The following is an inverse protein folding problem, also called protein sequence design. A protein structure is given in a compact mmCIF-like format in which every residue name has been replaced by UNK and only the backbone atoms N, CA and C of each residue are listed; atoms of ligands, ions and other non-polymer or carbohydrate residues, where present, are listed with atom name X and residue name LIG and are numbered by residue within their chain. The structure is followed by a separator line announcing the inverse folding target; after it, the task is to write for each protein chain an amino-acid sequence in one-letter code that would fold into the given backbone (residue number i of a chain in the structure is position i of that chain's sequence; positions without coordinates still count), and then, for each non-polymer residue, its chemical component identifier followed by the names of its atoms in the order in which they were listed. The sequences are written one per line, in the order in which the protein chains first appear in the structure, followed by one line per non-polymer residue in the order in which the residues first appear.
data_IF_056776139026
#
_entry.id   IF_056776139026
#
_cell.length_a   1.000
_cell.length_b   1.000
_cell.length_c   1.000
_cell.angle_alpha   90.00
_cell.angle_beta   90.00
_cell.angle_gamma   90.00
#
_symmetry.space_group_name_H-M   'P 1'
#
loop_
_entity.id
_entity.type
_entity.pdbx_description
1 polymer ?
#
# COMPACT_ATOMS: atom_id res chain seq x y z
N UNK A 1 -20.81 -29.54 -21.72
CA UNK A 1 -20.89 -28.29 -21.34
C UNK A 1 -20.52 -27.96 -19.72
N UNK A 2 -19.71 -27.76 -19.18
CA UNK A 2 -19.36 -27.14 -17.88
C UNK A 2 -20.75 -26.33 -17.50
N UNK A 3 -21.40 -27.11 -16.36
CA UNK A 3 -22.17 -26.66 -15.38
C UNK A 3 -22.17 -24.98 -15.05
N UNK A 4 -22.85 -24.20 -15.48
CA UNK A 4 -22.94 -22.65 -14.95
C UNK A 4 -22.93 -22.41 -13.42
N UNK A 5 -21.32 -22.28 -13.10
CA UNK A 5 -20.82 -21.99 -11.73
C UNK A 5 -21.55 -21.10 -11.08
N UNK A 6 -21.77 -21.39 -9.99
CA UNK A 6 -22.30 -19.61 -9.36
C UNK A 6 -21.30 -18.82 -8.98
N UNK A 7 -21.23 -17.76 -9.08
CA UNK A 7 -20.36 -16.44 -9.47
C UNK A 7 -19.76 -16.53 -7.86
N UNK A 8 -18.39 -16.21 -8.24
CA UNK A 8 -17.65 -15.89 -7.30
C UNK A 8 -18.23 -14.26 -6.54
N UNK A 9 -18.37 -14.69 -5.15
CA UNK A 9 -18.17 -13.32 -4.18
C UNK A 9 -17.52 -13.02 -3.88
N UNK A 10 -17.20 -11.34 -4.05
CA UNK A 10 -15.71 -11.00 -3.62
C UNK A 10 -16.51 -9.58 -2.86
N UNK A 11 -15.78 -9.27 -1.33
CA UNK A 11 -16.40 -8.33 -0.20
C UNK A 11 -15.08 -7.40 -0.03
N UNK A 12 -15.51 -6.48 -0.98
CA UNK A 12 -14.72 -5.14 -0.89
C UNK A 12 -14.36 -4.68 -2.23
N UNK A 13 -14.17 -3.35 -2.85
CA UNK A 13 -14.04 -2.91 -4.12
C UNK A 13 -12.57 -2.47 -3.98
N UNK A 14 -11.63 -2.49 -2.69
CA UNK A 14 -10.41 -1.76 -2.68
C UNK A 14 -9.51 -2.86 -3.98
N UNK A 15 -8.46 -2.00 -3.49
CA UNK A 15 -7.11 -2.23 -4.87
C UNK A 15 -7.34 -4.41 -4.67
N UNK A 16 -7.16 -4.79 -3.69
CA UNK A 16 -7.03 -6.44 -3.73
C UNK A 16 -8.53 -7.01 -4.06
N UNK A 17 -9.43 -6.51 -3.83
CA UNK A 17 -11.00 -7.02 -4.28
C UNK A 17 -11.26 -7.06 -5.99
N UNK A 18 -10.40 -5.87 -6.47
CA UNK A 18 -11.07 -5.33 -8.03
C UNK A 18 -9.55 -6.37 -9.20
N UNK A 19 -8.37 -6.47 -8.00
CA UNK A 19 -7.53 -7.56 -8.72
C UNK A 19 -8.13 -8.93 -9.22
N UNK A 20 -8.61 -8.81 -7.56
CA UNK A 20 -9.19 -10.55 -7.62
C UNK A 20 -10.29 -10.61 -8.83
N UNK A 21 -11.33 -9.89 -8.68
CA UNK A 21 -12.10 -9.81 -9.38
C UNK A 21 -11.70 -10.02 -11.09
N UNK A 22 -10.73 -9.23 -11.23
CA UNK A 22 -10.21 -8.88 -12.53
C UNK A 22 -9.65 -10.46 -12.98
N UNK A 23 -8.73 -11.13 -12.19
CA UNK A 23 -8.12 -12.11 -12.50
C UNK A 23 -8.96 -13.58 -12.88
N UNK A 24 -9.97 -13.38 -12.07
CA UNK A 24 -11.36 -14.43 -12.17
C UNK A 24 -12.24 -14.19 -13.22
N UNK A 25 -12.43 -12.87 -13.61
CA UNK A 25 -13.49 -12.56 -15.06
C UNK A 25 -12.18 -13.19 -15.93
N UNK A 26 -10.77 -12.80 -16.04
CA UNK A 26 -10.41 -13.16 -17.14
C UNK A 26 -9.75 -14.15 -16.94
N UNK A 27 -10.00 -15.14 -16.22
CA UNK A 27 -10.12 -16.80 -16.46
C UNK A 27 -11.32 -17.29 -16.84
N UNK A 28 -12.52 -16.83 -17.03
CA UNK A 28 -13.84 -16.99 -17.87
C UNK A 28 -14.33 -17.13 -16.42
N UNK A 29 -14.51 -16.67 -15.57
CA UNK A 29 -15.81 -17.07 -14.20
C UNK A 29 -16.26 -15.52 -13.86
N UNK A 30 -17.59 -15.67 -13.59
CA UNK A 30 -18.78 -15.22 -13.33
C UNK A 30 -18.28 -14.61 -11.84
N UNK A 31 -18.37 -13.08 -11.42
CA UNK A 31 -17.92 -12.39 -10.27
C UNK A 31 -18.94 -11.28 -9.57
N UNK A 32 -19.18 -11.66 -8.73
CA UNK A 32 -19.93 -10.25 -8.03
C UNK A 32 -19.20 -10.04 -6.70
N UNK A 33 -18.92 -8.53 -7.29
CA UNK A 33 -18.02 -7.70 -6.62
C UNK A 33 -18.89 -7.02 -5.73
N UNK A 34 -18.87 -6.75 -4.56
CA UNK A 34 -19.88 -6.10 -2.90
C UNK A 34 -18.71 -4.84 -2.66
N UNK A 35 -19.55 -3.63 -3.07
CA UNK A 35 -18.68 -1.96 -2.56
C UNK A 35 -19.74 -1.44 -1.80
N UNK A 36 -19.69 -1.24 -0.41
CA UNK A 36 -21.05 -0.49 0.33
C UNK A 36 -20.33 0.89 -0.35
N UNK A 37 -19.41 1.76 -0.93
CA UNK A 37 -19.42 3.30 -1.05
C UNK A 37 -19.91 3.37 -2.55
N UNK A 38 -20.96 4.19 -3.04
CA UNK A 38 -20.98 5.58 -2.04
C UNK A 38 -22.04 5.43 -0.69
N UNK A 39 -23.35 3.85 -0.65
CA UNK A 39 -23.93 4.28 0.21
C UNK A 39 -23.62 4.57 1.47
N UNK A 40 -22.45 3.67 1.91
CA UNK A 40 -21.84 3.78 3.42
C UNK A 40 -20.40 4.64 3.22
N UNK A 41 -20.10 5.37 3.77
CA UNK A 41 -18.58 5.78 3.78
C UNK A 41 -17.76 5.43 4.26
N UNK A 42 -16.54 5.31 4.43
CA UNK A 42 -15.41 5.49 5.59
C UNK A 42 -15.20 6.91 6.09
N UNK A 43 -14.37 6.68 7.11
CA UNK A 43 -13.21 7.66 7.37
C UNK A 43 -12.55 8.29 6.50
N UNK A 44 -12.01 7.37 5.81
CA UNK A 44 -10.54 7.56 4.68
C UNK A 44 -10.98 7.62 3.42
N UNK A 45 -11.91 7.29 2.59
CA UNK A 45 -12.97 7.46 1.97
C UNK A 45 -13.19 8.78 1.52
N UNK A 46 -13.12 9.02 0.24
CA UNK A 46 -13.57 10.17 -0.37
C UNK A 46 -14.52 10.25 -1.24
N UNK A 47 -14.79 9.36 -2.13
CA UNK A 47 -15.40 9.22 -3.38
C UNK A 47 -15.89 7.67 -3.21
N UNK A 48 -16.93 7.19 -4.18
CA UNK A 48 -17.40 6.17 -4.12
C UNK A 48 -16.50 5.32 -5.73
N UNK A 49 -15.28 5.73 -6.20
CA UNK A 49 -14.83 5.05 -6.67
C UNK A 49 -14.22 3.72 -6.32
N UNK A 50 -13.59 2.53 -7.21
CA UNK A 50 -12.97 1.65 -6.98
C UNK A 50 -11.79 1.77 -6.81
N UNK A 51 -10.94 0.89 -5.78
CA UNK A 51 -9.61 0.86 -5.59
C UNK A 51 -8.86 2.13 -5.16
N UNK A 52 -9.77 3.31 -4.26
CA UNK A 52 -9.03 4.39 -3.90
C UNK A 52 -8.41 4.26 -3.39
N UNK A 53 -6.93 5.08 -3.73
CA UNK A 53 -6.08 4.97 -2.97
C UNK A 53 -5.99 6.55 -1.48
N UNK A 54 -5.71 5.99 -0.19
CA UNK A 54 -6.55 7.08 0.77
C UNK A 54 -5.13 7.21 1.80
N UNK A 55 -4.23 6.95 1.85
CA UNK A 55 -2.84 7.45 2.65
C UNK A 55 -1.87 7.94 1.91
N UNK A 56 -1.68 7.38 0.48
CA UNK A 56 -0.44 7.85 -0.34
C UNK A 56 -0.81 7.78 -1.99
N UNK A 57 -0.39 8.63 -2.23
CA UNK A 57 -0.49 8.33 -3.94
C UNK A 57 0.49 7.42 -4.84
N UNK A 58 1.63 6.51 -4.12
CA UNK A 58 2.75 6.02 -3.84
C UNK A 58 2.67 4.54 -3.92
N UNK A 59 3.01 4.16 -5.34
CA UNK A 59 3.11 2.81 -4.89
C UNK A 59 4.72 1.76 -5.23
N UNK A 60 5.38 2.87 -3.86
CA UNK A 60 6.79 2.21 -3.88
C UNK A 60 7.80 2.55 -4.98
N UNK A 61 9.07 2.13 -4.47
CA UNK A 61 10.27 2.25 -5.47
C UNK A 61 9.83 1.84 -6.94
N UNK A 62 9.87 2.35 -7.93
CA UNK A 62 10.44 1.37 -9.41
C UNK A 62 12.05 1.25 -9.51
N UNK A 63 12.83 1.47 -8.63
CA UNK A 63 14.31 1.10 -8.81
C UNK A 63 14.60 0.21 -9.00
N UNK A 64 15.04 -0.70 -10.28
CA UNK A 64 15.51 -1.66 -10.70
C UNK A 64 16.12 -2.52 -9.50
N UNK A 65 15.90 -3.76 -9.22
CA UNK A 65 16.67 -4.69 -8.28
C UNK A 65 16.41 -4.41 -6.55
N UNK A 66 15.07 -3.44 -6.19
CA UNK A 66 14.57 -3.33 -5.39
C UNK A 66 13.16 -4.11 -5.01
N UNK A 67 12.95 -4.76 -3.85
CA UNK A 67 12.06 -5.75 -3.63
C UNK A 67 10.67 -5.33 -3.66
N UNK A 68 10.06 -4.01 -3.92
CA UNK A 68 9.18 -3.33 -4.32
C UNK A 68 9.00 -2.93 -6.37
N UNK A 69 10.48 -3.04 -6.36
CA UNK A 69 10.54 -3.35 -8.15
C UNK A 69 9.76 -4.77 -8.22
N UNK A 70 10.94 -5.51 -8.06
CA UNK A 70 10.68 -7.44 -7.89
C UNK A 70 9.20 -7.62 -8.17
N UNK A 71 8.43 -7.43 -7.01
CA UNK A 71 6.89 -7.44 -6.85
C UNK A 71 5.95 -6.76 -8.01
N UNK A 72 6.25 -5.75 -8.36
CA UNK A 72 5.88 -5.42 -9.26
C UNK A 72 6.07 -5.63 -10.94
N UNK A 73 7.41 -6.36 -10.89
CA UNK A 73 8.07 -7.22 -12.21
C UNK A 73 7.09 -8.23 -12.16
N UNK A 74 6.54 -8.99 -11.04
CA UNK A 74 6.30 -9.98 -11.39
C UNK A 74 4.78 -10.25 -11.11
N UNK A 75 3.82 -8.55 -11.01
CA UNK A 75 2.47 -8.65 -11.15
C UNK A 75 2.54 -8.28 -12.76
N UNK A 76 3.17 -7.31 -13.39
CA UNK A 76 2.90 -7.07 -14.69
C UNK A 76 3.54 -8.15 -15.76
N UNK A 77 3.83 -9.17 -15.03
CA UNK A 77 3.71 -10.80 -16.11
C UNK A 77 2.53 -11.38 -15.97
N UNK A 78 2.44 -11.06 -14.58
CA UNK A 78 0.94 -11.90 -14.43
C UNK A 78 -0.32 -11.20 -14.86
N UNK A 79 -0.48 -10.14 -15.72
CA UNK A 79 -1.19 -9.37 -16.22
C UNK A 79 -2.07 -8.29 -14.75
N UNK A 80 -1.70 -8.13 -14.03
CA UNK A 80 -2.18 -6.82 -13.27
C UNK A 80 -2.89 -6.06 -13.70
N UNK A 81 -4.28 -5.65 -13.93
CA UNK A 81 -4.93 -4.86 -13.97
C UNK A 81 -4.69 -3.42 -13.19
N UNK A 82 -4.24 -3.58 -12.07
CA UNK A 82 -3.87 -2.15 -11.38
C UNK A 82 -2.41 -1.58 -11.64
N UNK A 83 -1.96 -2.40 -11.76
CA UNK A 83 -0.39 -2.47 -12.80
C UNK A 83 -0.86 -1.20 -13.76
N UNK A 84 -1.75 -1.97 -14.62
CA UNK A 84 -1.86 -1.39 -15.88
C UNK A 84 -2.35 0.14 -15.71
N UNK A 85 -3.42 0.11 -14.96
CA UNK A 85 -3.95 1.61 -14.85
C UNK A 85 -3.00 2.46 -13.66
N UNK A 86 -2.11 2.15 -12.84
CA UNK A 86 -0.91 2.80 -12.09
C UNK A 86 -0.05 3.37 -13.14
N UNK A 87 0.30 2.49 -13.84
CA UNK A 87 1.05 3.33 -15.36
C UNK A 87 0.38 4.29 -16.50
N UNK A 88 -0.94 4.18 -16.46
CA UNK A 88 -1.60 5.39 -17.16
C UNK A 88 -1.58 6.27 -16.46
N UNK A 89 -1.77 6.33 -15.31
CA UNK A 89 -2.69 7.35 -14.29
C UNK A 89 -0.83 8.32 -13.44
N UNK A 90 0.10 8.18 -14.10
CA UNK A 90 1.27 8.08 -13.69
C UNK A 90 1.50 9.60 -13.90
N UNK A 91 2.11 10.09 -12.53
CA UNK A 91 2.94 11.28 -12.76
C UNK A 91 4.53 11.26 -11.92
N UNK A 92 5.12 12.40 -12.09
CA UNK A 92 6.21 12.77 -11.67
C UNK A 92 6.68 12.32 -9.96
N UNK A 93 7.55 11.25 -9.83
CA UNK A 93 7.49 11.07 -8.36
C UNK A 93 8.65 10.37 -7.65
N UNK A 94 9.58 10.60 -8.73
CA UNK A 94 11.13 10.18 -8.45
C UNK A 94 11.33 9.24 -8.79
N UNK A 95 11.68 7.88 -7.92
CA UNK A 95 11.99 6.37 -8.17
C UNK A 95 11.01 5.89 -7.60
N UNK A 96 9.91 6.44 -7.65
CA UNK A 96 8.60 6.06 -7.13
C UNK A 96 7.44 5.70 -8.35
N UNK A 97 6.80 4.71 -8.31
CA UNK A 97 5.75 4.32 -8.74
C UNK A 97 4.26 5.51 -8.59
N UNK A 98 4.30 6.87 -8.76
CA UNK A 98 3.44 7.60 -8.25
C UNK A 98 2.39 7.78 -8.96
N UNK A 99 1.20 7.99 -8.58
CA UNK A 99 0.27 8.36 -9.78
C UNK A 99 -1.02 9.21 -9.42
N UNK A 100 -1.92 9.94 -9.94
CA UNK A 100 -2.75 10.67 -9.80
C UNK A 100 -3.51 9.93 -9.67
N UNK A 101 -4.30 10.46 -8.01
CA UNK A 101 -5.35 9.30 -7.08
C UNK A 101 -6.73 9.14 -8.26
N UNK A 102 -7.03 9.96 -8.29
CA UNK A 102 -8.54 10.47 -9.17
C UNK A 102 -8.42 9.58 -10.34
N UNK A 103 -7.50 9.77 -11.64
CA UNK A 103 -7.27 8.79 -12.59
C UNK A 103 -7.22 7.89 -12.62
N UNK A 104 -6.35 6.78 -11.56
CA UNK A 104 -6.20 5.83 -11.05
C UNK A 104 -7.30 5.24 -10.48
N UNK A 105 -8.22 5.67 -9.61
CA UNK A 105 -9.48 4.97 -8.93
C UNK A 105 -10.13 4.79 -10.32
N UNK A 106 -10.49 5.98 -10.75
CA UNK A 106 -11.90 6.17 -12.36
C UNK A 106 -11.08 4.95 -13.44
N UNK A 107 -9.50 4.79 -13.93
CA UNK A 107 -9.68 3.41 -14.76
C UNK A 107 -9.52 2.45 -14.50
N UNK A 108 -9.65 2.03 -12.97
CA UNK A 108 -10.14 0.77 -12.81
C UNK A 108 -11.28 0.26 -12.35
N UNK A 109 -12.24 1.67 -11.75
CA UNK A 109 -13.59 1.47 -11.63
C UNK A 109 -14.10 1.52 -12.82
N UNK A 110 -13.58 1.94 -13.96
CA UNK A 110 -14.63 1.82 -15.46
C UNK A 110 -13.96 0.12 -16.24
N UNK A 111 -12.47 -0.04 -15.94
CA UNK A 111 -11.97 -1.53 -16.19
C UNK A 111 -13.23 -2.48 -15.65
N UNK A 112 -13.69 -2.35 -14.31
CA UNK A 112 -14.35 -3.48 -13.33
C UNK A 112 -15.73 -3.32 -14.04
N UNK A 113 -16.33 -1.84 -14.24
CA UNK A 113 -17.60 -1.94 -14.07
C UNK A 113 -18.44 -2.65 -15.79
N UNK A 114 -17.35 -2.35 -16.82
CA UNK A 114 -17.54 -2.52 -18.02
C UNK A 114 -17.18 -4.20 -18.76
N UNK A 115 -16.19 -4.53 -17.69
CA UNK A 115 -16.47 -6.17 -17.98
C UNK A 115 -17.91 -6.92 -17.74
N UNK A 116 -17.90 -7.87 -19.23
CA UNK A 116 -19.02 -8.76 -18.90
C UNK A 116 -18.94 -9.36 -17.42
N UNK A 117 -18.27 -9.71 -17.22
CA UNK A 117 -18.27 -11.31 -16.05
C UNK A 117 -17.94 -10.71 -14.46
N UNK A 118 -18.45 -9.75 -14.50
CA UNK A 118 -18.43 -8.89 -13.23
C UNK A 118 -19.34 -8.28 -12.94
N UNK A 119 -19.90 -8.56 -11.85
CA UNK A 119 -21.56 -7.96 -11.52
C UNK A 119 -20.97 -6.89 -10.15
N UNK A 120 -20.91 -5.51 -10.41
CA UNK A 120 -20.64 -5.30 -9.13
C UNK A 120 -21.89 -3.91 -8.74
N UNK A 121 -21.90 -4.63 -7.30
CA UNK A 121 -23.29 -4.41 -6.08
C UNK A 121 -22.65 -3.33 -5.10
N UNK A 122 -23.39 -2.01 -5.30
CA UNK A 122 -22.98 -1.18 -4.52
C UNK A 122 -23.85 -1.47 -3.51
N UNK A 123 -23.54 -2.47 -2.42
CA UNK A 123 -24.11 -2.65 -1.15
C UNK A 123 -23.38 -2.89 -0.17
N UNK A 124 -23.25 -2.98 1.26
CA UNK A 124 -23.21 -3.62 2.66
C UNK A 124 -23.21 -4.68 2.53
N UNK A 125 -22.24 -5.76 3.09
CA UNK A 125 -22.24 -7.00 3.14
C UNK A 125 -21.82 -7.08 4.37
N UNK A 126 -23.24 -7.91 5.49
CA UNK A 126 -22.81 -7.92 7.09
C UNK A 126 -22.89 -9.17 7.34
N UNK A 127 -22.82 -10.23 6.37
CA UNK A 127 -22.88 -11.67 6.71
C UNK A 127 -21.79 -12.36 5.45
N UNK A 128 -21.10 -13.67 5.56
CA UNK A 128 -20.54 -14.15 5.29
C UNK A 128 -21.40 -15.02 4.41
N UNK A 129 -21.64 -15.51 3.06
CA UNK A 129 -22.18 -16.51 2.25
C UNK A 129 -21.68 -17.91 2.44
N UNK A 130 -22.57 -18.09 2.89
CA UNK A 130 -22.91 -20.43 3.14
C UNK A 130 -22.35 -20.88 2.12
N UNK A 131 -22.72 -20.34 0.92
CA UNK A 131 -22.49 -21.66 -0.05
C UNK A 131 -21.49 -20.70 -0.66
N UNK A 132 -20.72 -21.46 -2.06
CA UNK A 132 -20.15 -20.79 -3.04
C UNK A 132 -18.71 -20.54 -2.81
N UNK A 133 -17.56 -19.76 -3.29
CA UNK A 133 -16.27 -19.43 -2.67
C UNK A 133 -16.37 -17.87 -2.92
N UNK A 134 -16.16 -17.30 -1.57
CA UNK A 134 -15.79 -16.45 -1.10
C UNK A 134 -14.39 -15.73 -0.88
N UNK A 135 -14.25 -14.30 -1.52
CA UNK A 135 -12.92 -13.70 -1.55
C UNK A 135 -13.16 -12.24 -0.65
N UNK A 136 -12.42 -12.13 0.68
CA UNK A 136 -12.55 -11.23 1.56
C UNK A 136 -11.85 -10.47 1.27
N UNK A 137 -11.80 -9.57 1.13
CA UNK A 137 -11.14 -8.43 0.41
C UNK A 137 -11.56 -6.65 0.84
N UNK A 138 -11.93 -6.46 2.64
CA UNK A 138 -12.25 -5.11 2.75
C UNK A 138 -10.97 -4.60 3.06
N UNK A 139 -10.16 -4.84 3.37
CA UNK A 139 -9.21 -3.90 3.42
C UNK A 139 -9.54 -3.58 5.10
N UNK A 140 -8.53 -2.55 5.75
CA UNK A 140 -8.14 -2.23 6.76
C UNK A 140 -9.39 -1.62 7.59
N UNK A 141 -10.34 -0.90 6.58
CA UNK A 141 -11.59 -0.41 7.20
C UNK A 141 -12.75 -1.09 7.21
N UNK A 142 -12.73 -2.40 7.45
CA UNK A 142 -14.13 -3.55 7.45
C UNK A 142 -15.01 -2.48 8.34
N UNK A 143 -16.10 -3.63 7.93
CA UNK A 143 -17.31 -2.78 8.40
C UNK A 143 -17.38 -3.42 10.19
N UNK A 144 -17.98 -2.54 10.82
CA UNK A 144 -18.12 -3.58 12.27
C UNK A 144 -18.87 -4.50 12.20
N UNK A 145 -20.60 -4.47 11.51
CA UNK A 145 -20.77 -6.04 11.21
C UNK A 145 -20.53 -7.12 10.76
N UNK A 146 -19.47 -7.03 9.23
CA UNK A 146 -18.50 -7.87 8.63
C UNK A 146 -17.36 -8.36 9.53
N UNK A 147 -16.80 -7.19 9.95
CA UNK A 147 -15.80 -7.88 10.91
C UNK A 147 -15.95 -8.37 12.22
N UNK A 148 -16.77 -8.44 12.58
CA UNK A 148 -17.48 -9.06 13.89
C UNK A 148 -17.93 -10.81 13.48
N UNK A 149 -18.58 -11.03 11.83
CA UNK A 149 -19.09 -12.13 11.62
C UNK A 149 -17.27 -12.58 11.17
N UNK A 150 -16.51 -11.94 10.87
CA UNK A 150 -15.35 -12.55 10.73
C UNK A 150 -14.41 -13.32 11.41
N UNK A 151 -14.72 -12.20 12.76
CA UNK A 151 -14.16 -12.57 14.08
C UNK A 151 -15.17 -14.21 14.73
N UNK A 152 -16.06 -14.08 14.77
CA UNK A 152 -16.72 -15.41 14.66
C UNK A 152 -16.49 -16.53 13.87
N UNK A 153 -16.59 -16.24 12.66
CA UNK A 153 -15.91 -16.84 12.08
C UNK A 153 -14.40 -17.90 12.04
N UNK A 154 -13.64 -17.54 12.43
CA UNK A 154 -12.19 -17.75 12.20
C UNK A 154 -12.07 -18.06 13.85
N UNK A 155 -12.70 -18.17 14.51
CA UNK A 155 -12.23 -17.96 16.00
C UNK A 155 -11.38 -16.95 16.99
N UNK A 156 -10.80 -16.32 16.33
CA UNK A 156 -9.63 -15.11 16.60
C UNK A 156 -10.15 -13.92 16.70
N UNK A 157 -9.50 -13.29 18.08
CA UNK A 157 -9.63 -12.05 18.28
C UNK A 157 -8.96 -11.43 16.99
N UNK A 158 -9.54 -9.77 17.25
CA UNK A 158 -9.04 -9.09 15.98
C UNK A 158 -8.09 -8.50 16.37
N UNK A 159 -6.71 -9.03 15.75
CA UNK A 159 -5.66 -7.28 15.56
C UNK A 159 -6.22 -6.42 15.01
N UNK A 160 -5.48 -5.26 15.51
CA UNK A 160 -5.21 -4.23 14.95
C UNK A 160 -4.27 -3.37 15.30
N UNK A 161 -3.92 -2.62 14.42
CA UNK A 161 -2.92 -1.61 14.35
C UNK A 161 -3.48 0.13 14.04
N UNK A 162 -2.86 1.34 14.77
CA UNK A 162 -3.04 2.42 13.96
C UNK A 162 -2.21 2.69 13.06
N UNK A 163 -3.09 3.24 11.98
CA UNK A 163 -2.44 4.24 11.02
C UNK A 163 -2.58 5.60 10.44
N UNK A 164 -1.90 6.61 10.03
CA UNK A 164 -2.43 7.95 10.36
C UNK A 164 -1.79 8.62 8.97
N UNK A 165 -2.69 9.13 8.59
CA UNK A 165 -2.19 10.20 6.66
C UNK A 165 -1.64 11.39 6.94
N UNK A 166 -0.68 11.31 5.56
CA UNK A 166 -0.28 12.58 6.07
C UNK A 166 -1.44 13.84 4.90
N UNK A 167 -0.94 14.90 5.40
CA UNK A 167 -1.85 16.10 5.42
C UNK A 167 -1.69 16.46 3.72
N UNK A 168 -2.39 17.14 2.94
CA UNK A 168 -2.54 17.58 1.72
C UNK A 168 -2.36 19.47 2.09
N UNK A 169 -1.81 20.09 1.23
CA UNK A 169 -2.00 21.38 0.60
C UNK A 169 -2.66 21.85 -0.38
N UNK A 170 -3.13 22.95 -1.09
CA UNK A 170 -3.25 23.45 -2.05
C UNK A 170 -1.81 24.11 -2.54
N UNK A 171 -1.38 23.66 -3.75
CA UNK A 171 -0.66 24.28 -4.87
C UNK A 171 -0.34 26.13 -4.83
N UNK A 172 -1.53 26.82 -5.04
CA UNK A 172 -1.59 28.04 -4.85
C UNK A 172 -1.07 28.79 -3.88
N UNK A 173 -1.37 28.17 -2.31
CA UNK A 173 -1.06 28.85 -1.24
C UNK A 173 0.17 28.47 -1.13
N UNK A 174 1.12 27.77 -1.49
CA UNK A 174 2.81 27.43 -1.64
C UNK A 174 3.23 28.76 -1.86
N UNK A 175 4.75 29.49 -0.94
CA UNK A 175 5.14 30.36 -1.36
C UNK A 175 6.39 29.95 -2.23
N UNK A 176 6.34 30.04 -3.61
CA UNK A 176 6.94 29.19 -4.46
C UNK A 176 8.56 30.03 -4.54
N UNK A 177 8.96 31.64 -3.63
CA UNK A 177 10.22 32.17 -3.67
C UNK A 177 10.68 31.20 -2.93
N UNK A 178 10.15 30.91 -1.90
CA UNK A 178 10.81 29.76 -0.47
C UNK A 178 11.23 28.50 -0.84
N UNK A 179 10.44 27.80 -1.51
CA UNK A 179 10.43 26.43 -2.28
C UNK A 179 11.29 26.05 -3.22
N UNK A 180 11.53 25.21 -3.38
CA UNK A 180 12.33 24.51 -4.42
C UNK A 180 12.48 23.49 -5.58
N UNK A 181 12.39 23.29 -6.86
CA UNK A 181 12.42 21.66 -7.16
C UNK A 181 13.57 21.28 -7.18
N UNK A 182 13.46 19.85 -6.77
CA UNK A 182 14.59 19.08 -6.66
C UNK A 182 14.42 17.73 -6.53
N UNK A 183 14.99 16.61 -7.02
CA UNK A 183 14.87 15.28 -6.49
C UNK A 183 16.59 14.74 -6.03
N UNK A 184 16.09 14.06 -4.98
CA UNK A 184 17.34 13.89 -3.94
C UNK A 184 18.52 13.11 -5.22
N UNK A 185 19.33 13.31 -5.14
CA UNK A 185 20.89 13.11 -5.92
C UNK A 185 20.51 13.15 -7.29
N UNK A 186 20.07 14.19 -7.63
CA UNK A 186 19.45 14.15 -8.99
C UNK A 186 18.97 13.43 -9.66
N UNK A 187 18.18 12.64 -8.89
CA UNK A 187 17.41 11.33 -9.93
C UNK A 187 15.79 11.51 -9.79
N UNK A 188 16.06 12.14 -11.10
CA UNK A 188 14.33 12.81 -11.27
C UNK A 188 13.73 12.29 -12.96
N UNK A 189 12.42 12.24 -12.98
CA UNK A 189 11.79 12.03 -14.29
C UNK A 189 11.62 13.31 -14.55
N UNK A 190 11.81 14.23 -14.39
CA UNK A 190 11.62 15.60 -14.62
C UNK A 190 12.51 16.46 -14.41
N UNK A 191 13.17 17.30 -15.51
CA UNK A 191 14.71 18.22 -15.54
C UNK A 191 14.93 19.10 -14.52
N UNK A 192 13.21 19.42 -13.89
CA UNK A 192 13.31 20.47 -12.50
C UNK A 192 13.37 19.57 -11.28
N UNK A 193 13.49 18.66 -11.35
CA UNK A 193 12.86 17.65 -10.27
C UNK A 193 11.28 17.33 -10.12
N UNK A 194 11.42 16.29 -9.09
CA UNK A 194 9.83 15.87 -8.95
C UNK A 194 9.01 16.45 -7.54
N UNK A 195 9.73 16.91 -6.81
CA UNK A 195 9.03 17.35 -5.71
C UNK A 195 9.62 19.06 -5.36
N UNK A 196 8.46 19.46 -4.32
CA UNK A 196 9.07 20.85 -4.04
C UNK A 196 9.66 20.56 -2.72
N UNK A 197 10.66 21.15 -2.58
CA UNK A 197 11.36 20.99 -1.20
C UNK A 197 11.48 22.53 -0.67
N UNK A 198 10.76 22.65 0.78
CA UNK A 198 10.53 23.57 1.87
C UNK A 198 12.30 23.60 2.72
N UNK A 199 13.22 24.56 2.51
CA UNK A 199 14.25 24.00 3.66
C UNK A 199 13.95 24.91 4.76
N UNK A 200 14.70 24.46 5.78
CA UNK A 200 14.96 25.11 7.20
C UNK A 200 15.98 25.15 7.46
N UNK A 201 16.17 26.43 8.05
CA UNK A 201 17.62 26.76 8.78
C UNK A 201 17.43 25.53 10.01
N UNK A 202 18.63 25.66 10.97
CA UNK A 202 18.44 25.23 12.57
C UNK A 202 17.52 25.83 13.39
N UNK A 203 17.35 27.29 13.36
CA UNK A 203 16.13 28.16 14.01
C UNK A 203 15.02 27.66 13.89
N UNK A 204 14.32 27.41 12.50
CA UNK A 204 13.56 26.87 12.00
C UNK A 204 12.80 25.83 12.11
N UNK A 205 13.87 24.72 12.01
CA UNK A 205 14.03 23.37 12.70
C UNK A 205 13.64 23.34 13.95
N UNK A 206 14.37 23.77 14.80
CA UNK A 206 14.43 24.19 16.24
C UNK A 206 12.75 24.50 16.61
N UNK A 207 12.59 25.49 15.95
CA UNK A 207 10.76 26.23 16.56
C UNK A 207 10.07 24.90 16.05
N UNK A 208 10.08 24.59 14.94
CA UNK A 208 9.11 23.36 14.15
C UNK A 208 8.90 22.39 15.17
N UNK A 209 10.19 21.55 15.65
CA UNK A 209 10.48 20.38 16.60
C UNK A 209 9.15 21.18 17.91
N UNK A 210 9.48 22.07 18.79
CA UNK A 210 9.16 22.78 19.81
C UNK A 210 7.42 22.71 19.81
N UNK A 211 7.36 23.67 18.49
CA UNK A 211 6.23 23.52 18.64
C UNK A 211 5.11 22.20 17.80
N UNK A 212 5.53 21.15 17.54
CA UNK A 212 5.46 20.08 17.43
C UNK A 212 5.15 18.97 18.56
N UNK A 213 6.33 19.28 19.55
CA UNK A 213 5.62 18.76 20.68
C UNK A 213 4.93 18.77 21.57
N UNK A 214 4.50 20.09 21.66
CA UNK A 214 3.73 20.98 22.47
C UNK A 214 2.11 20.90 21.67
N UNK A 215 2.25 20.49 20.79
CA UNK A 215 0.59 20.37 20.09
C UNK A 215 -0.67 19.34 20.82
N UNK A 216 -1.63 20.04 20.68
CA UNK A 216 -2.35 19.15 21.27
C UNK A 216 -3.23 17.92 19.87
N UNK A 217 -3.48 16.95 20.81
CA UNK A 217 -3.21 15.43 19.79
C UNK A 217 -4.87 15.45 20.08
N UNK A 218 -5.59 14.69 19.06
CA UNK A 218 -6.80 13.92 19.22
C UNK A 218 -6.42 13.04 20.39
N UNK A 219 -7.22 13.36 21.23
CA UNK A 219 -6.91 11.69 22.09
C UNK A 219 -7.78 10.70 21.45
N UNK A 220 -7.06 9.58 20.92
CA UNK A 220 -7.38 8.31 20.64
C UNK A 220 -7.91 7.55 21.94
N UNK A 221 -9.22 7.28 22.19
CA UNK A 221 -9.48 6.34 22.87
C UNK A 221 -8.28 4.89 22.51
N UNK A 222 -6.93 5.26 22.65
CA UNK A 222 -6.58 4.14 22.09
C UNK A 222 -5.41 3.91 23.41
N UNK A 223 -5.46 3.11 24.15
CA UNK A 223 -4.59 2.32 25.33
C UNK A 223 -3.35 2.84 25.01
N UNK A 224 -2.39 2.81 25.88
CA UNK A 224 -1.19 3.16 25.82
C UNK A 224 -0.47 2.20 25.01
N UNK A 225 -0.76 0.87 25.03
CA UNK A 225 0.09 -0.33 24.48
C UNK A 225 -0.74 -0.50 23.17
N UNK A 226 -1.27 -0.11 21.93
CA UNK A 226 -1.33 -0.81 21.01
C UNK A 226 0.07 -0.01 20.40
N UNK A 227 0.18 -0.61 19.18
CA UNK A 227 1.69 -0.45 18.60
C UNK A 227 1.21 0.32 17.38
N UNK A 228 1.68 1.03 17.05
CA UNK A 228 1.59 2.05 15.52
C UNK A 228 2.57 1.05 14.49
N UNK A 229 2.19 0.86 13.33
CA UNK A 229 3.02 0.14 12.49
C UNK A 229 4.47 1.11 12.09
N UNK A 230 5.59 0.62 12.15
CA UNK A 230 6.78 1.61 12.24
C UNK A 230 6.90 2.29 11.18
N UNK A 231 6.24 2.08 9.59
CA UNK A 231 7.04 2.75 8.22
C UNK A 231 5.78 4.07 8.54
N UNK A 232 4.95 3.85 9.71
CA UNK A 232 3.53 4.74 9.22
C UNK A 232 3.59 5.88 10.22
N UNK A 233 4.51 5.57 11.34
CA UNK A 233 4.78 6.20 12.26
C UNK A 233 4.38 7.70 12.72
N UNK A 234 3.38 8.24 13.44
CA UNK A 234 3.29 9.94 13.42
C UNK A 234 4.81 10.69 13.58
N UNK A 235 4.48 11.76 12.73
CA UNK A 235 5.64 12.73 13.03
C UNK A 235 6.31 12.86 14.54
N UNK A 236 5.16 13.32 15.28
CA UNK A 236 5.20 13.70 16.56
C UNK A 236 5.73 12.80 17.64
N UNK A 237 5.43 11.41 17.49
CA UNK A 237 6.05 9.83 17.96
C UNK A 237 7.21 9.72 17.47
N UNK A 238 7.94 10.57 15.80
CA UNK A 238 9.10 10.51 15.72
C UNK A 238 10.26 11.70 16.35
N UNK A 239 9.11 12.62 16.38
CA UNK A 239 9.91 13.52 17.14
C UNK A 239 10.20 13.12 18.65
N UNK A 240 9.32 12.48 19.48
CA UNK A 240 9.67 12.28 20.89
C UNK A 240 10.53 11.07 21.02
N UNK A 241 11.15 10.49 20.35
CA UNK A 241 12.30 9.30 20.07
C UNK A 241 13.57 10.10 20.14
N UNK A 242 13.47 11.54 19.72
CA UNK A 242 14.87 12.19 19.71
C UNK A 242 14.67 13.37 19.07
N UNK A 243 15.26 14.35 19.59
CA UNK A 243 15.05 15.95 18.61
C UNK A 243 15.25 15.71 16.96
N UNK A 244 16.72 15.12 16.62
CA UNK A 244 17.44 14.84 15.41
C UNK A 244 17.04 13.86 14.64
N UNK A 245 15.77 13.06 15.49
CA UNK A 245 15.41 12.02 14.03
C UNK A 245 14.41 11.94 13.34
N UNK A 246 13.58 13.34 13.05
CA UNK A 246 12.92 13.83 12.25
C UNK A 246 14.08 14.24 10.66
N UNK A 247 15.58 14.86 11.35
CA UNK A 247 16.12 14.82 10.15
C UNK A 247 17.09 13.60 9.54
N UNK A 248 16.86 12.42 9.99
CA UNK A 248 17.28 11.45 9.69
C UNK A 248 16.11 10.28 9.05
N UNK A 249 15.01 11.08 9.08
CA UNK A 249 13.66 10.38 8.45
C UNK A 249 12.93 11.10 7.68
N UNK A 250 11.95 11.76 7.76
CA UNK A 250 10.78 12.34 6.47
C UNK A 250 11.74 13.83 6.67
N UNK A 251 12.56 14.38 7.05
CA UNK A 251 13.17 15.92 7.38
C UNK A 251 14.64 15.76 6.62
N UNK A 252 14.79 14.63 6.11
CA UNK A 252 16.55 14.29 5.86
C UNK A 252 16.56 15.27 4.41
N UNK A 253 17.84 16.23 4.54
CA UNK A 253 18.19 17.33 3.79
C UNK A 253 19.18 16.65 3.05
N UNK A 254 19.93 15.41 3.51
CA UNK A 254 21.05 14.39 2.54
C UNK A 254 20.43 14.11 0.83
N UNK A 255 21.36 14.69 -0.26
CA UNK A 255 21.04 14.40 -1.38
C UNK A 255 20.28 15.90 -2.17
N UNK A 256 20.17 16.82 -1.17
CA UNK A 256 19.15 18.08 -2.03
C UNK A 256 20.44 19.39 -2.21
N UNK A 257 20.49 20.17 -2.63
CA UNK A 257 21.41 21.42 -2.81
C UNK A 257 19.80 22.33 -2.82
N UNK A 258 20.11 23.21 -2.10
CA UNK A 258 19.29 24.72 -2.42
C UNK A 258 19.73 25.56 -3.21
N UNK A 259 19.18 25.65 -4.56
CA UNK A 259 20.11 26.55 -5.84
C UNK A 259 20.10 27.92 -5.86
N UNK A 260 18.94 28.68 -4.61
CA UNK A 260 19.94 29.73 -3.91
C UNK A 260 20.68 29.66 -2.80
N UNK A 261 21.26 29.06 -2.13
CA UNK A 261 22.32 29.12 -0.98
C UNK A 261 23.56 28.36 -1.87
N UNK A 262 23.51 27.75 -2.83
CA UNK A 262 24.48 26.59 -3.05
C UNK A 262 24.44 25.46 -2.04
N UNK A 263 23.65 25.22 -1.10
CA UNK A 263 24.31 24.85 0.08
C UNK A 263 22.71 23.36 0.32
N UNK A 264 23.27 22.61 1.48
CA UNK A 264 22.31 21.56 1.62
C UNK A 264 21.67 22.21 2.68
N UNK A 265 20.33 22.12 3.00
CA UNK A 265 19.46 22.67 4.40
C UNK A 265 20.08 22.31 5.53
N UNK A 266 19.75 22.50 6.49
CA UNK A 266 19.34 22.12 8.08
C UNK A 266 18.55 20.44 7.70
N UNK A 267 17.54 20.76 7.68
CA UNK A 267 15.83 20.14 7.38
C UNK A 267 15.75 20.43 5.88
N UNK A 268 14.37 19.59 5.67
CA UNK A 268 13.69 19.73 4.65
C UNK A 268 12.41 18.97 4.65
N UNK A 269 11.39 19.58 4.34
CA UNK A 269 10.14 19.05 4.14
C UNK A 269 9.87 18.54 2.42
N UNK A 270 9.69 17.56 2.26
CA UNK A 270 8.96 17.20 0.43
C UNK A 270 7.88 17.65 0.30
N UNK A 271 7.42 18.14 -0.45
CA UNK A 271 6.28 17.60 -0.92
C UNK A 271 5.94 17.32 -2.04
N UNK A 272 5.15 16.40 -2.50
CA UNK A 272 4.67 15.48 -3.38
C UNK A 272 3.77 15.91 -4.33
N UNK A 273 3.49 15.82 -5.36
CA UNK A 273 2.88 16.21 -6.25
C UNK A 273 1.50 14.88 -6.01
N UNK A 274 -0.14 15.65 -6.24
CA UNK A 274 -1.00 14.57 -5.79
C UNK A 274 -1.61 13.88 -7.27
N UNK A 275 -1.88 15.13 -8.10
CA UNK A 275 -2.78 14.79 -9.45
C UNK A 275 -1.72 15.47 -10.70
N UNK A 276 -2.16 15.38 -11.76
CA UNK A 276 -1.59 15.45 -12.73
C UNK A 276 -1.14 16.69 -13.58
N UNK A 277 -2.48 18.23 -12.88
CA UNK A 277 -2.58 19.48 -13.07
C UNK A 277 -1.20 19.79 -11.64
N UNK A 278 -0.92 19.18 -11.08
CA UNK A 278 -0.20 19.85 -9.41
C UNK A 278 -0.83 20.43 -8.71
N UNK A 279 -1.69 20.87 -9.01
CA UNK A 279 -2.67 21.42 -8.22
C UNK A 279 -2.83 21.17 -6.55
N UNK A 280 -2.30 19.77 -6.10
CA UNK A 280 -2.10 19.76 -4.64
C UNK A 280 -1.12 19.17 -4.17
N UNK A 281 -0.28 19.26 -3.38
CA UNK A 281 0.76 18.61 -2.97
C UNK A 281 0.48 17.97 -1.72
N UNK A 282 1.31 16.26 -1.72
CA UNK A 282 1.07 15.75 0.14
C UNK A 282 2.44 16.09 0.48
N UNK A 283 2.60 16.26 2.20
CA UNK A 283 3.68 16.50 3.01
C UNK A 283 4.17 14.62 3.36
N UNK A 284 5.18 14.87 2.87
CA UNK A 284 5.95 13.02 2.64
C UNK A 284 6.31 13.39 4.15
N UNK A 285 6.03 11.94 4.28
CA UNK A 285 6.14 11.09 5.76
C UNK A 285 5.37 12.47 7.40
N UNK A 286 4.25 13.29 6.72
CA UNK A 286 3.43 14.11 8.20
C UNK A 286 2.70 13.29 8.27
N UNK A 287 2.30 11.84 8.49
CA UNK A 287 1.49 11.21 9.18
C UNK A 287 1.42 11.71 10.53
N UNK A 288 0.29 12.09 10.75
CA UNK A 288 -0.02 12.82 12.37
C UNK A 288 -1.34 12.91 13.02
N UNK A 289 -1.51 12.96 14.23
CA UNK A 289 -3.25 13.01 14.95
C UNK A 289 -3.09 14.18 15.55
N UNK A 290 -2.61 14.85 15.49
CA UNK A 290 -3.06 16.27 15.93
C UNK A 290 -3.78 16.79 15.27
N UNK A 291 -4.57 18.05 16.24
CA UNK A 291 -5.82 18.30 16.15
C UNK A 291 -6.08 19.22 14.96
N UNK A 292 -7.03 19.59 14.29
CA UNK A 292 -6.92 20.28 13.06
C UNK A 292 -6.13 21.67 12.91
N UNK A 293 -6.53 22.34 14.56
CA UNK A 293 -6.09 23.41 14.45
C UNK A 293 -4.95 23.41 15.00
N UNK A 294 -4.46 22.49 15.47
CA UNK A 294 -2.79 22.28 15.50
C UNK A 294 -1.94 21.78 14.05
N UNK A 295 -2.54 20.84 13.57
CA UNK A 295 -1.87 21.03 12.05
C UNK A 295 -1.69 21.70 11.34
N UNK A 296 -2.48 23.22 10.91
CA UNK A 296 -2.83 24.32 10.84
C UNK A 296 -1.79 25.35 11.30
N UNK A 297 -1.85 25.25 12.57
CA UNK A 297 -0.61 26.08 13.17
C UNK A 297 0.51 25.57 13.49
N UNK A 298 0.79 24.40 13.19
CA UNK A 298 2.44 23.54 13.22
C UNK A 298 3.01 23.86 11.92
N UNK A 299 2.35 23.20 10.81
CA UNK A 299 2.62 22.60 9.53
C UNK A 299 3.15 23.83 9.43
N UNK A 300 2.45 25.34 9.13
CA UNK A 300 2.42 26.83 8.46
C UNK A 300 4.06 27.21 9.19
N UNK A 301 4.66 26.99 10.41
CA UNK A 301 5.82 27.46 10.43
C UNK A 301 7.48 26.69 9.60
N UNK A 302 6.64 25.93 8.90
CA UNK A 302 7.45 25.48 7.88
C UNK A 302 8.12 26.28 6.65
N UNK A 303 9.25 27.06 6.30
CA UNK A 303 9.02 28.20 5.38
C UNK A 303 9.02 27.44 3.95
N UNK A 304 8.11 28.14 3.51
CA UNK A 304 7.12 28.51 2.43
C UNK A 304 5.35 27.95 2.44
N UNK A 305 4.89 27.23 3.65
CA UNK A 305 4.05 26.74 3.62
C UNK A 305 2.96 28.01 5.23
N UNK A 306 3.52 29.13 5.14
CA UNK A 306 3.26 30.24 5.78
C UNK A 306 1.57 30.07 5.67
N UNK A 307 1.19 30.13 4.88
CA UNK A 307 -0.20 30.44 4.04
C UNK A 307 -0.80 29.33 3.50
N UNK A 308 -0.39 27.92 3.75
CA UNK A 308 -0.95 26.69 3.18
C UNK A 308 -2.33 26.54 3.52
N UNK A 309 -3.14 26.49 2.36
CA UNK A 309 -4.38 26.01 2.82
C UNK A 309 -4.37 24.18 3.01
N UNK A 310 -5.04 23.71 3.91
CA UNK A 310 -5.03 22.18 3.38
C UNK A 310 -6.29 21.68 2.95
N UNK A 311 -6.60 21.21 2.42
CA UNK A 311 -7.41 20.11 1.63
C UNK A 311 -7.74 19.58 2.32
N UNK A 312 -6.48 18.50 3.06
CA UNK A 312 -6.92 16.98 3.79
C UNK A 312 -6.11 17.23 4.80
N UNK A 313 -6.19 17.49 6.10
CA UNK A 313 -5.68 17.23 7.50
C UNK A 313 -5.24 15.41 7.29
N UNK A 314 -4.44 15.32 8.40
CA UNK A 314 -3.95 14.09 8.60
C UNK A 314 -4.39 13.67 9.65
N UNK A 315 -4.83 12.41 9.77
CA UNK A 315 -5.87 11.84 10.79
C UNK A 315 -5.09 9.99 10.64
N UNK A 316 -5.76 10.19 11.87
CA UNK A 316 -5.23 8.39 12.51
C UNK A 316 -6.67 7.37 12.24
N UNK A 317 -6.13 6.14 11.85
CA UNK A 317 -7.38 5.38 11.75
C UNK A 317 -7.23 4.08 12.18
N UNK A 318 -7.92 3.29 12.71
CA UNK A 318 -8.02 1.93 13.10
C UNK A 318 -8.02 1.02 12.31
N UNK A 319 -6.73 0.34 12.21
CA UNK A 319 -6.93 -0.71 10.78
C UNK A 319 -7.29 -2.22 11.37
N UNK A 320 -7.92 -3.09 10.93
CA UNK A 320 -8.10 -4.20 11.43
C UNK A 320 -7.53 -4.97 10.39
N UNK A 321 -6.86 -6.37 10.54
CA UNK A 321 -6.27 -7.31 10.18
C UNK A 321 -6.45 -8.75 11.01
N UNK A 322 -6.61 -10.25 10.49
CA UNK A 322 -6.59 -11.07 10.96
C UNK A 322 -5.58 -11.76 11.42
N UNK A 323 -5.00 -12.37 12.29
CA UNK A 323 -4.51 -13.13 12.62
C UNK A 323 -3.55 -14.61 11.50
N UNK A 324 -3.47 -14.05 10.42
CA UNK A 324 -3.10 -15.20 9.35
C UNK A 324 -2.30 -16.19 9.41
N UNK A 325 -0.91 -16.38 9.94
CA UNK A 325 -0.48 -17.23 10.30
C UNK A 325 -0.91 -18.39 10.74
N UNK A 326 -2.15 -18.04 11.62
CA UNK A 326 -2.87 -19.33 12.40
C UNK A 326 -3.84 -19.85 11.09
N UNK A 327 -4.80 -18.73 11.18
CA UNK A 327 -5.58 -18.73 9.93
C UNK A 327 -5.76 -19.56 8.36
N UNK A 328 -5.09 -19.17 8.08
CA UNK A 328 -4.51 -19.27 6.04
C UNK A 328 -3.44 -19.91 5.80
N UNK A 329 -3.74 -20.89 5.06
CA UNK A 329 -2.85 -21.14 3.89
C UNK A 329 -1.94 -20.70 3.41
N UNK A 330 -0.91 -21.21 2.82
CA UNK A 330 0.27 -20.30 1.57
C UNK A 330 -1.14 -19.78 0.48
N UNK A 331 -1.97 -20.30 -0.21
CA UNK A 331 -2.87 -20.53 -1.05
C UNK A 331 -4.03 -18.89 -0.91
N UNK A 332 -3.67 -18.82 0.49
CA UNK A 332 -4.70 -17.30 1.11
C UNK A 332 -6.35 -18.22 1.48
N UNK A 333 -5.93 -19.73 1.37
CA UNK A 333 -7.61 -20.08 2.11
C UNK A 333 -7.57 -20.20 3.30
N UNK A 334 -9.01 -19.98 3.87
CA UNK A 334 -9.10 -19.93 5.22
C UNK A 334 -8.68 -21.79 5.77
N UNK A 335 -7.62 -22.23 6.51
CA UNK A 335 -7.72 -23.61 6.70
C UNK A 335 -8.75 -24.17 7.23
N UNK A 336 -9.49 -23.91 8.27
CA UNK A 336 -11.24 -24.26 8.45
C UNK A 336 -11.90 -24.15 7.45
N UNK A 337 -12.24 -23.37 6.18
CA UNK A 337 -13.13 -23.36 5.28
C UNK A 337 -12.50 -23.41 4.26
N UNK A 338 -11.83 -24.07 3.32
CA UNK A 338 -10.80 -23.86 1.99
C UNK A 338 -11.75 -22.82 0.79
N UNK A 339 -13.27 -23.06 0.78
CA UNK A 339 -13.85 -21.70 -0.44
C UNK A 339 -13.73 -20.33 0.40
N UNK A 340 -13.23 -20.16 1.65
CA UNK A 340 -13.27 -18.57 1.79
C UNK A 340 -11.80 -18.27 1.56
N UNK A 341 -11.17 -16.99 0.73
CA UNK A 341 -10.14 -16.50 0.67
C UNK A 341 -9.96 -15.55 1.46
N UNK A 342 -8.85 -14.87 1.45
CA UNK A 342 -8.65 -13.72 2.34
C UNK A 342 -7.34 -12.74 1.43
N UNK A 343 -7.19 -11.51 1.34
CA UNK A 343 -6.88 -10.89 0.35
C UNK A 343 -6.69 -9.28 0.99
N UNK A 344 -5.67 -8.44 0.28
CA UNK A 344 -5.68 -7.53 1.10
C UNK A 344 -4.47 -7.41 2.38
N UNK A 345 -4.86 -5.86 3.16
CA UNK A 345 -4.21 -5.60 4.25
C UNK A 345 -5.02 -6.21 5.57
N UNK A 346 -6.02 -6.83 4.96
CA UNK A 346 -6.94 -7.70 6.12
C UNK A 346 -6.11 -8.83 6.80
N UNK A 347 -5.18 -9.49 5.46
CA UNK A 347 -4.67 -10.71 5.60
C UNK A 347 -3.36 -10.36 6.19
N UNK A 348 -3.01 -9.15 6.57
CA UNK A 348 -1.43 -9.28 7.36
C UNK A 348 -0.37 -8.79 6.27
N UNK A 349 -0.60 -7.93 5.13
CA UNK A 349 0.08 -7.32 4.12
C UNK A 349 0.20 -5.96 4.47
N UNK A 350 0.95 -4.99 4.23
CA UNK A 350 0.90 -3.36 4.78
C UNK A 350 1.39 -3.09 2.90
N UNK A 351 0.57 -2.20 2.57
CA UNK A 351 1.20 -0.93 1.33
C UNK A 351 0.11 -1.79 0.51
N UNK A 352 0.09 -0.85 -0.89
CA UNK A 352 -0.71 -1.08 -2.21
C UNK A 352 -0.43 -1.90 -3.45
N UNK A 353 1.09 -2.50 -3.60
CA UNK A 353 1.38 -3.07 -4.38
C UNK A 353 0.70 -5.09 -3.67
N UNK A 354 1.51 -4.63 -2.26
CA UNK A 354 1.09 -6.13 -1.46
C UNK A 354 -0.12 -6.25 -1.48
N UNK A 355 -1.01 -5.50 -1.37
CA UNK A 355 -2.37 -5.74 -1.08
C UNK A 355 -3.11 -6.14 -2.74
N UNK A 356 -2.40 -5.34 -3.87
CA UNK A 356 -2.71 -6.49 -5.24
C UNK A 356 -2.23 -7.62 -5.34
N UNK A 357 -0.88 -7.43 -4.76
CA UNK A 357 -0.18 -9.04 -4.88
C UNK A 357 -1.24 -10.42 -4.52
N UNK A 358 -1.66 -9.97 -2.90
CA UNK A 358 -2.43 -11.35 -2.98
C UNK A 358 -3.93 -11.22 -3.17
N UNK A 359 -4.37 -10.01 -4.17
CA UNK A 359 -5.72 -10.23 -4.53
C UNK A 359 -5.55 -11.22 -5.47
N UNK A 360 -4.44 -10.58 -6.75
CA UNK A 360 -3.87 -11.46 -7.57
C UNK A 360 -3.92 -12.51 -7.57
N UNK A 361 -3.12 -13.04 -6.53
CA UNK A 361 -2.74 -14.55 -5.80
C UNK A 361 -4.11 -15.12 -5.51
N UNK A 362 -5.09 -14.46 -4.69
CA UNK A 362 -6.28 -15.14 -4.16
C UNK A 362 -7.08 -15.56 -5.24
N UNK A 363 -7.39 -14.48 -6.12
CA UNK A 363 -8.22 -14.60 -7.26
C UNK A 363 -7.68 -15.68 -8.56
N UNK A 364 -6.31 -16.03 -8.86
CA UNK A 364 -5.84 -17.01 -9.26
C UNK A 364 -6.06 -18.27 -8.37
N UNK A 365 -5.60 -18.29 -7.55
CA UNK A 365 -6.06 -19.78 -6.71
C UNK A 365 -7.82 -20.09 -6.70
N UNK A 366 -8.33 -18.98 -6.25
CA UNK A 366 -9.73 -19.26 -6.79
C UNK A 366 -10.25 -20.00 -7.92
N UNK A 367 -9.32 -19.37 -9.05
CA UNK A 367 -9.96 -19.62 -10.60
C UNK A 367 -9.82 -21.52 -10.30
N UNK A 368 -8.48 -21.72 -9.86
CA UNK A 368 -8.03 -23.28 -9.88
C UNK A 368 -8.87 -23.93 -9.02
N UNK A 369 -9.26 -23.27 -7.62
CA UNK A 369 -10.57 -24.05 -7.19
C UNK A 369 -11.57 -24.24 -8.09
N UNK A 370 -12.23 -23.17 -8.68
CA UNK A 370 -13.48 -23.47 -9.34
C UNK A 370 -13.11 -24.95 -10.64
N UNK A 371 -11.58 -24.61 -11.06
CA UNK A 371 -11.36 -25.59 -12.52
C UNK A 371 -11.05 -27.66 -11.59
N UNK A 372 -11.70 -27.29 -10.47
CA UNK A 372 -11.61 -28.85 -9.56
C UNK A 372 -10.02 -29.16 -9.28
N UNK A 373 -9.21 -28.01 -9.89
CA UNK A 373 -7.56 -28.38 -9.17
C UNK A 373 -7.41 -27.68 -7.93
N UNK A 374 -6.75 -28.83 -7.49
CA UNK A 374 -5.66 -27.94 -6.15
C UNK A 374 -5.04 -26.84 -6.14
N UNK A 375 -5.09 -25.81 -5.69
CA UNK A 375 -4.78 -24.24 -5.81
C UNK A 375 -3.20 -24.51 -5.05
N UNK A 376 -2.32 -23.93 -6.35
CA UNK A 376 -0.76 -24.58 -5.96
C UNK A 376 0.03 -23.08 -5.66
N UNK A 377 0.20 -23.17 -4.42
CA UNK A 377 1.03 -21.75 -3.71
C UNK A 377 1.85 -21.07 -5.12
N UNK A 378 2.22 -19.90 -4.82
CA UNK A 378 3.23 -19.18 -5.78
C UNK A 378 5.09 -19.72 -5.38
N UNK A 379 5.94 -19.93 -6.07
CA UNK A 379 7.25 -20.27 -5.40
C UNK A 379 7.69 -19.51 -4.68
N UNK A 380 8.34 -19.92 -3.43
CA UNK A 380 8.95 -19.53 -2.47
C UNK A 380 10.04 -18.42 -2.69
N UNK A 381 10.78 -18.46 -4.29
CA UNK A 381 11.99 -17.65 -4.32
C UNK A 381 11.55 -16.42 -5.31
N UNK A 382 10.14 -16.07 -5.65
CA UNK A 382 9.38 -14.74 -5.89
C UNK A 382 8.93 -14.21 -4.81
N UNK A 383 8.63 -12.91 -4.66
CA UNK A 383 8.67 -11.67 -4.08
C UNK A 383 6.88 -12.11 -3.63
N UNK A 384 5.81 -12.23 -4.44
CA UNK A 384 4.74 -13.36 -4.35
C UNK A 384 4.31 -14.02 -3.55
N UNK A 385 5.48 -15.05 -3.48
CA UNK A 385 5.30 -15.95 -2.71
C UNK A 385 5.89 -16.19 -2.24
N UNK A 386 6.84 -15.07 -1.31
CA UNK A 386 7.72 -15.01 0.16
C UNK A 386 6.46 -14.24 0.95
N UNK A 387 5.83 -13.34 0.11
CA UNK A 387 4.63 -12.09 0.76
C UNK A 387 3.40 -13.16 1.05
N UNK A 388 3.06 -14.43 0.64
CA UNK A 388 2.04 -14.94 0.84
C UNK A 388 2.27 -16.39 1.71
N UNK A 389 3.91 -16.48 1.99
CA UNK A 389 4.43 -17.56 3.04
C UNK A 389 4.34 -16.81 4.09
N UNK A 390 5.23 -15.91 4.27
CA UNK A 390 5.10 -15.04 4.93
C UNK A 390 3.56 -14.59 6.29
N UNK A 391 2.78 -14.06 5.07
CA UNK A 391 1.26 -14.54 5.85
C UNK A 391 0.72 -15.78 6.05
N UNK A 392 0.76 -16.52 5.58
CA UNK A 392 0.47 -17.91 6.00
C UNK A 392 1.46 -18.24 7.33
N UNK A 393 2.51 -18.20 7.30
CA UNK A 393 3.73 -19.08 7.94
C UNK A 393 4.60 -18.60 8.97
N UNK A 394 4.28 -17.05 9.22
CA UNK A 394 5.25 -16.20 10.05
C UNK A 394 4.70 -16.88 11.58
N UNK A 395 5.33 -16.05 12.61
CA UNK A 395 4.69 -16.65 14.52
C UNK A 395 3.80 -16.03 14.55
N UNK A 396 2.59 -16.42 15.07
CA UNK A 396 1.13 -15.86 15.36
C UNK A 396 1.53 -15.26 16.32
N UNK A 397 2.36 -15.78 17.73
CA UNK A 397 2.54 -14.90 18.67
C UNK A 397 3.22 -13.25 18.20
N UNK A 398 3.17 -12.22 18.56
CA UNK A 398 3.45 -10.72 17.90
C UNK A 398 3.54 -10.70 16.13
N UNK A 399 2.54 -11.13 15.38
CA UNK A 399 2.60 -11.12 14.10
C UNK A 399 2.05 -9.87 13.93
N UNK A 400 2.39 -9.08 12.97
CA UNK A 400 2.56 -7.25 12.46
C UNK A 400 2.05 -7.67 10.98
N UNK A 401 1.55 -6.77 9.97
CA UNK A 401 1.57 -6.69 8.67
C UNK A 401 2.79 -6.50 8.57
N UNK A 402 3.08 -6.82 6.73
CA UNK A 402 4.75 -6.50 6.26
C UNK A 402 4.41 -5.71 5.08
N UNK A 403 5.57 -5.46 4.45
CA UNK A 403 5.76 -4.87 3.24
C UNK A 403 6.81 -5.79 2.53
N UNK A 404 6.45 -6.16 1.25
CA UNK A 404 7.75 -6.83 0.76
C UNK A 404 9.14 -6.32 0.69
N UNK A 405 9.99 -7.04 1.63
CA UNK A 405 11.47 -6.84 1.44
C UNK A 405 12.11 -8.27 1.00
N UNK A 406 13.60 -7.83 0.70
CA UNK A 406 14.51 -8.85 0.61
C UNK A 406 14.37 -10.17 1.94
N UNK A 407 14.56 -9.91 3.07
CA UNK A 407 14.45 -10.12 3.75
C UNK A 407 13.26 -11.46 4.14
N UNK A 408 12.64 -11.21 3.18
CA UNK A 408 11.30 -12.54 3.28
C UNK A 408 12.00 -13.30 2.13
N UNK A 409 12.52 -13.24 0.99
CA UNK A 409 13.15 -13.77 0.11
C UNK A 409 14.00 -15.19 0.70
N UNK A 410 13.86 -16.46 0.20
CA UNK A 410 14.99 -17.48 0.97
C UNK A 410 16.43 -16.51 0.33
N UNK A 411 17.40 -16.88 0.98
CA UNK A 411 18.88 -16.65 0.67
C UNK A 411 19.46 -16.98 -0.60
N UNK A 412 20.24 -16.81 -1.13
CA UNK A 412 21.01 -17.01 -2.04
C UNK A 412 21.93 -18.36 -1.62
N UNK A 413 22.19 -19.43 -3.16
CA UNK A 413 23.29 -20.28 -2.64
C UNK A 413 24.38 -19.51 -1.64
N UNK A 414 25.05 -20.75 -0.80
CA UNK A 414 26.03 -20.02 -0.30
C UNK A 414 27.03 -19.62 -1.43
N UNK A 415 27.62 -20.43 -2.08
CA UNK A 415 28.58 -20.33 -3.16
C UNK A 415 28.64 -18.41 -3.96
N UNK A 416 26.85 -18.17 -3.90
CA UNK A 416 26.71 -17.13 -4.67
C UNK A 416 26.60 -15.84 -3.74
N UNK A 417 26.23 -16.07 -2.39
CA UNK A 417 26.36 -15.39 -1.89
C UNK A 417 27.65 -14.69 -0.91
N UNK A 418 28.25 -15.88 -1.32
CA UNK A 418 30.23 -15.92 -0.48
C UNK A 418 30.80 -15.01 -1.73
N UNK A 419 30.93 -15.45 -2.44
CA UNK A 419 31.41 -14.55 -3.57
C UNK A 419 30.62 -12.97 -4.72
N UNK A 420 29.36 -12.32 -3.81
CA UNK A 420 28.90 -11.83 -3.88
C UNK A 420 28.77 -10.75 -2.59
N UNK A 421 29.53 -11.12 -1.18
CA UNK A 421 29.50 -10.55 0.01
C UNK A 421 29.45 -9.08 0.42
N UNK A 422 30.45 -9.08 -0.37
CA UNK A 422 30.83 -7.44 -0.55
C UNK A 422 30.14 -6.42 -1.62
N UNK A 423 29.37 -7.02 -2.75
CA UNK A 423 28.34 -6.09 -3.41
C UNK A 423 26.96 -6.65 -3.26
N UNK A 424 26.47 -5.64 -2.39
CA UNK A 424 24.83 -5.47 -2.17
C UNK A 424 24.16 -5.10 -3.72
N UNK A 425 24.21 -4.54 -3.94
CA UNK A 425 24.10 -4.57 -5.46
C UNK A 425 23.43 -5.35 -6.53
N UNK A 426 25.07 -6.23 -6.47
CA UNK A 426 24.91 -7.89 -7.30
C UNK A 426 23.99 -8.43 -6.74
N UNK A 427 24.26 -8.64 -5.36
CA UNK A 427 23.36 -9.44 -4.80
C UNK A 427 21.68 -9.61 -5.11
N UNK A 428 21.42 -8.47 -4.69
CA UNK A 428 19.80 -7.89 -5.24
C UNK A 428 19.37 -8.46 -7.04
N UNK A 429 20.24 -7.61 -7.44
CA UNK A 429 20.10 -8.26 -8.84
C UNK A 429 20.08 -9.66 -9.23
N UNK A 430 20.46 -10.19 -8.29
CA UNK A 430 21.46 -11.95 -8.34
C UNK A 430 19.47 -12.77 -8.03
N UNK A 431 18.75 -11.92 -6.97
CA UNK A 431 18.12 -11.88 -5.61
C UNK A 431 16.68 -12.17 -7.07
N UNK A 432 16.47 -10.75 -7.46
CA UNK A 432 15.61 -10.94 -8.50
C UNK A 432 15.66 -12.10 -9.54
N UNK A 433 17.00 -11.99 -10.29
CA UNK A 433 16.89 -12.78 -11.47
C UNK A 433 16.35 -14.66 -11.00
N UNK A 434 16.72 -14.88 -10.07
CA UNK A 434 16.50 -16.08 -9.85
C UNK A 434 14.36 -16.03 -9.36
N UNK A 435 14.76 -15.07 -8.95
CA UNK A 435 12.77 -14.68 -8.97
C UNK A 435 12.08 -14.67 -9.99
N UNK A 436 12.30 -14.02 -11.20
CA UNK A 436 11.47 -13.94 -12.09
C UNK A 436 11.97 -15.08 -13.08
N UNK A 437 13.00 -16.05 -13.03
CA UNK A 437 13.31 -17.15 -13.48
C UNK A 437 12.26 -18.41 -12.76
N UNK A 438 12.15 -18.50 -11.23
CA UNK A 438 11.19 -19.14 -10.91
C UNK A 438 9.82 -18.91 -11.08
N UNK A 439 9.46 -17.51 -11.27
CA UNK A 439 8.01 -17.55 -11.94
C UNK A 439 7.52 -17.42 -13.24
N UNK A 440 8.91 -17.59 -14.45
CA UNK A 440 8.76 -18.09 -15.71
C UNK A 440 8.79 -19.40 -15.57
N UNK A 441 8.63 -20.33 -14.53
CA UNK A 441 8.99 -21.88 -14.60
C UNK A 441 7.56 -22.47 -14.26
N UNK A 442 7.40 -21.66 -13.19
CA UNK A 442 5.89 -21.83 -12.69
C UNK A 442 4.69 -21.44 -13.46
N UNK A 443 4.77 -20.56 -14.76
CA UNK A 443 3.81 -20.38 -15.55
C UNK A 443 3.89 -21.40 -16.70
N UNK A 444 5.04 -21.50 -17.12
CA UNK A 444 5.09 -22.62 -17.69
C UNK A 444 4.64 -24.04 -17.69
N UNK A 445 5.33 -24.38 -16.15
CA UNK A 445 4.23 -25.46 -15.61
C UNK A 445 2.76 -25.88 -15.94
N UNK A 446 2.40 -24.71 -15.12
CA UNK A 446 0.80 -24.07 -15.19
C UNK A 446 0.04 -24.41 -16.81
N UNK A 447 1.14 -24.13 -17.94
CA UNK A 447 0.40 -24.03 -18.76
C UNK A 447 0.52 -25.52 -19.76
N UNK A 448 0.91 -26.51 -18.87
CA UNK A 448 1.48 -27.56 -19.69
C UNK A 448 0.54 -28.74 -18.59
N UNK A 449 0.12 -28.09 -17.60
CA UNK A 449 -0.92 -28.99 -16.73
C UNK A 449 -2.30 -28.56 -17.17
N UNK A 450 -2.74 -27.30 -18.03
CA UNK A 450 -3.65 -26.73 -18.49
C UNK A 450 -4.11 -27.67 -19.78
N UNK A 451 -3.66 -28.20 -20.50
CA UNK A 451 -3.37 -28.71 -21.55
C UNK A 451 -3.32 -30.49 -21.49
#
# INVERSE_FOLDING_TARGET
MAMPHDPVTILGGGLAGCEAAWQLAEAGFRVRLYEMRPAIMTPAHRTGLLAELVCSNSLKSELPNSAPWLLKQELRRLGSLLLQAAEQARIPGGQALVVDREEFSRIVSAAIEEHPRIELLRQEVDRIPEEGIVLIATGPLTSGALAEEIGKRTGAGRLFFYDSISPIVDAETINMEVVFRASRYGRSQSPDGDYLNCPLTREDYDRFVDELLKAERHEPHIPDDIPFFEACLPIEELARRGRDTLRFGPMKPVGLIDPRTGRTPYAVVQLRQEDLRASSYNLVGFQNYLRFSEQARVFRLIPGLENAEFLRYGQIHRNTYICAPALLTPTLQLRSEPRIFFAGQICGVEGYVESVATGLAAGRHAADLLRGQAPRPFPRQTALGSLCAYVSGAEAAGFQPANITFDLLPPLEESVRHALRHDKRARHAEVCRRALRSLEEYLEENVQVRR
#
